data_IF_436929183791
#
_entry.id   IF_436929183791
#
_cell.length_a   1.000
_cell.length_b   1.000
_cell.length_c   1.000
_cell.angle_alpha   90.00
_cell.angle_beta   90.00
_cell.angle_gamma   90.00
#
_symmetry.space_group_name_H-M   'P 1'
#
loop_
_entity.id
_entity.type
_entity.pdbx_description
1 polymer ?
#
# COMPACT_ATOMS: atom_id res chain seq x y z
N UNK A 1 2.84 -53.84 45.13
CA UNK A 1 2.32 -52.72 44.54
C UNK A 1 2.76 -53.18 42.96
N UNK A 2 1.29 -53.03 41.87
CA UNK A 2 1.50 -52.55 40.76
C UNK A 2 2.78 -51.59 40.37
N UNK A 3 3.05 -51.90 38.99
CA UNK A 3 4.43 -51.40 38.66
C UNK A 3 3.44 -49.73 38.09
N UNK A 4 2.44 -49.81 37.78
CA UNK A 4 1.78 -48.36 37.84
C UNK A 4 1.47 -47.45 38.78
N UNK A 5 1.42 -48.00 40.06
CA UNK A 5 1.86 -47.19 41.54
C UNK A 5 3.02 -47.05 41.35
N UNK A 6 4.14 -47.81 41.88
CA UNK A 6 5.41 -47.13 41.81
C UNK A 6 5.73 -45.78 40.57
N UNK A 7 5.52 -46.35 39.60
CA UNK A 7 5.15 -45.02 38.17
C UNK A 7 4.74 -43.85 38.84
N UNK A 8 3.79 -43.76 39.59
CA UNK A 8 2.65 -42.53 39.64
C UNK A 8 3.30 -41.73 40.59
N UNK A 9 4.16 -42.44 41.72
CA UNK A 9 4.38 -41.81 42.81
C UNK A 9 6.32 -41.22 42.32
N UNK A 10 6.84 -41.75 41.43
CA UNK A 10 7.96 -41.21 40.67
C UNK A 10 7.78 -39.82 40.11
N UNK A 11 6.43 -39.61 39.48
CA UNK A 11 6.07 -38.83 38.66
C UNK A 11 6.03 -37.54 39.46
N UNK A 12 5.19 -37.80 40.54
CA UNK A 12 4.97 -37.17 41.91
C UNK A 12 6.12 -36.65 42.20
N UNK A 13 7.14 -37.42 42.56
CA UNK A 13 8.43 -36.74 43.35
C UNK A 13 9.18 -35.75 42.60
N UNK A 14 8.97 -36.47 40.81
CA UNK A 14 9.81 -35.37 39.85
C UNK A 14 9.08 -33.89 39.66
N UNK A 15 7.86 -34.16 39.93
CA UNK A 15 7.47 -32.57 39.71
C UNK A 15 7.66 -31.95 40.77
N UNK A 16 7.47 -32.15 42.02
CA UNK A 16 8.11 -31.88 43.55
C UNK A 16 9.36 -31.31 43.26
N UNK A 17 10.10 -32.08 42.82
CA UNK A 17 11.47 -31.58 42.39
C UNK A 17 11.90 -30.67 41.37
N UNK A 18 10.87 -30.68 40.13
CA UNK A 18 11.14 -29.66 39.08
C UNK A 18 10.73 -28.69 40.10
N UNK A 19 9.87 -28.22 40.92
CA UNK A 19 9.56 -26.80 41.13
C UNK A 19 10.47 -26.37 42.31
N UNK A 20 10.67 -26.87 42.88
CA UNK A 20 11.84 -26.95 44.15
C UNK A 20 13.37 -26.62 43.19
N UNK A 21 13.90 -27.17 42.24
CA UNK A 21 14.57 -26.59 41.25
C UNK A 21 14.63 -25.15 40.51
N UNK A 22 13.28 -25.19 40.42
CA UNK A 22 12.63 -23.28 39.64
C UNK A 22 13.13 -22.60 40.49
N UNK A 23 12.51 -22.78 42.08
CA UNK A 23 12.71 -21.95 42.94
C UNK A 23 14.41 -21.75 43.28
N UNK A 24 15.39 -22.47 43.08
CA UNK A 24 16.70 -22.66 43.63
C UNK A 24 17.46 -21.33 42.17
N UNK A 25 16.60 -21.72 40.91
CA UNK A 25 17.54 -21.42 39.80
C UNK A 25 16.87 -20.23 39.16
N UNK A 26 15.66 -19.38 39.94
CA UNK A 26 15.02 -18.50 39.30
C UNK A 26 16.36 -17.49 39.01
N UNK A 27 16.83 -17.16 39.27
CA UNK A 27 17.84 -16.11 39.09
C UNK A 27 19.06 -16.61 37.64
N UNK A 28 19.48 -17.91 37.73
CA UNK A 28 19.83 -18.49 36.35
C UNK A 28 19.35 -19.10 35.05
N UNK A 29 18.49 -18.14 34.40
CA UNK A 29 17.55 -18.85 33.36
C UNK A 29 18.22 -19.95 32.17
N UNK A 30 19.07 -19.77 32.12
CA UNK A 30 19.94 -19.99 31.10
C UNK A 30 20.01 -21.93 31.45
N UNK A 31 20.42 -22.44 32.57
CA UNK A 31 20.72 -23.89 33.51
C UNK A 31 19.51 -24.09 34.06
N UNK A 32 17.93 -23.23 34.41
CA UNK A 32 16.91 -23.31 34.63
C UNK A 32 16.40 -24.05 33.39
N UNK A 33 16.08 -23.40 32.19
CA UNK A 33 15.28 -24.24 31.27
C UNK A 33 16.15 -25.53 30.55
N UNK A 34 17.94 -25.38 30.41
CA UNK A 34 18.33 -26.96 30.62
C UNK A 34 17.75 -27.92 31.57
N UNK A 35 17.42 -27.97 32.97
CA UNK A 35 16.90 -28.48 33.78
C UNK A 35 15.37 -29.05 33.67
N UNK A 36 14.95 -28.01 33.46
CA UNK A 36 13.43 -28.01 33.53
C UNK A 36 12.69 -28.67 31.98
N UNK A 37 13.31 -28.63 30.83
CA UNK A 37 13.20 -29.11 29.58
C UNK A 37 13.99 -30.62 30.03
N UNK A 38 14.39 -31.09 30.74
CA UNK A 38 15.53 -32.33 30.72
C UNK A 38 14.43 -32.96 31.96
N UNK A 39 13.86 -32.51 33.14
CA UNK A 39 13.05 -32.80 34.04
C UNK A 39 11.81 -33.07 33.25
N UNK A 40 11.28 -32.16 32.73
CA UNK A 40 9.93 -32.86 31.85
C UNK A 40 9.52 -33.84 30.93
N UNK A 41 11.12 -34.03 30.19
CA UNK A 41 11.45 -35.26 29.12
C UNK A 41 11.49 -36.46 29.68
N UNK A 42 11.29 -36.49 31.29
CA UNK A 42 11.31 -38.00 31.94
C UNK A 42 10.57 -38.06 32.32
N UNK A 43 9.34 -36.87 33.05
CA UNK A 43 8.25 -37.20 33.63
C UNK A 43 7.13 -37.62 32.34
N UNK A 44 7.59 -37.03 31.26
CA UNK A 44 6.64 -37.50 29.71
C UNK A 44 7.07 -38.78 29.75
N UNK A 45 8.24 -39.36 29.78
CA UNK A 45 8.58 -40.75 29.47
C UNK A 45 7.88 -41.82 30.31
N UNK A 46 7.73 -40.97 31.59
CA UNK A 46 7.25 -42.09 32.27
C UNK A 46 5.84 -41.90 32.74
N UNK A 47 5.13 -40.84 32.19
CA UNK A 47 3.49 -41.01 31.91
C UNK A 47 3.02 -41.50 30.77
N UNK A 48 3.79 -41.49 29.99
CA UNK A 48 3.92 -42.41 28.22
C UNK A 48 3.77 -43.86 29.11
N UNK A 49 4.55 -44.35 29.68
CA UNK A 49 4.58 -46.13 30.45
C UNK A 49 3.40 -46.10 31.00
N UNK A 50 2.43 -45.30 31.60
CA UNK A 50 1.43 -46.21 31.62
C UNK A 50 0.03 -45.05 31.28
N UNK A 51 0.29 -44.52 30.20
CA UNK A 51 -0.90 -44.26 29.48
C UNK A 51 -1.65 -42.56 30.08
N UNK A 52 -0.91 -42.01 30.72
CA UNK A 52 -0.78 -40.52 31.19
C UNK A 52 -0.57 -39.80 30.35
N UNK A 53 -1.29 -38.68 29.98
CA UNK A 53 -1.41 -37.25 28.51
C UNK A 53 0.26 -37.00 29.28
N UNK A 54 0.79 -36.55 27.99
CA UNK A 54 2.10 -35.80 28.46
C UNK A 54 1.93 -34.54 28.92
N UNK A 55 2.73 -33.67 29.77
CA UNK A 55 2.70 -32.23 30.10
C UNK A 55 3.68 -31.60 29.37
N UNK A 56 2.70 -31.51 28.44
CA UNK A 56 3.01 -30.09 27.82
C UNK A 56 2.97 -28.88 29.02
N UNK A 57 4.54 -28.54 29.06
CA UNK A 57 4.67 -27.25 29.59
C UNK A 57 3.35 -26.17 29.41
N UNK A 58 3.24 -25.10 29.81
CA UNK A 58 2.45 -23.89 30.03
C UNK A 58 3.46 -23.12 28.52
N UNK A 59 2.67 -22.79 27.20
CA UNK A 59 3.21 -22.19 26.20
C UNK A 59 4.04 -20.97 27.20
N UNK A 60 5.03 -20.47 27.38
CA UNK A 60 5.65 -19.17 27.47
C UNK A 60 5.92 -18.51 26.56
N UNK A 61 5.01 -17.39 26.64
CA UNK A 61 4.34 -16.23 25.55
C UNK A 61 5.70 -15.53 26.14
N UNK A 62 6.74 -15.76 25.27
CA UNK A 62 7.62 -14.71 24.94
C UNK A 62 7.16 -12.88 24.80
N UNK A 63 7.41 -11.79 25.67
CA UNK A 63 6.91 -10.95 24.77
C UNK A 63 7.93 -10.44 23.71
N UNK A 64 7.38 -9.98 22.73
CA UNK A 64 8.40 -9.49 21.55
C UNK A 64 10.08 -8.70 21.68
N UNK A 65 10.94 -8.64 21.62
CA UNK A 65 11.86 -8.23 21.67
C UNK A 65 11.68 -6.63 21.62
N UNK A 66 11.17 -5.93 22.24
CA UNK A 66 11.23 -4.19 22.53
C UNK A 66 12.94 -3.32 22.14
N UNK A 67 14.29 -4.02 22.48
CA UNK A 67 15.26 -3.77 22.67
C UNK A 67 16.45 -4.66 22.33
N UNK A 68 17.23 -4.26 21.19
CA UNK A 68 18.01 -4.81 20.82
C UNK A 68 19.56 -3.65 21.18
N UNK A 69 20.46 -4.16 22.08
CA UNK A 69 21.81 -3.73 22.15
C UNK A 69 21.88 -2.24 22.93
N UNK A 70 20.65 -2.17 23.84
CA UNK A 70 20.34 -0.78 24.27
C UNK A 70 19.65 -0.17 23.39
N UNK A 71 19.59 0.03 22.16
CA UNK A 71 19.07 0.29 21.32
C UNK A 71 17.41 -0.11 21.01
N UNK A 72 16.22 0.73 21.33
CA UNK A 72 14.97 0.88 21.10
C UNK A 72 14.55 0.04 19.65
N UNK A 73 13.91 -1.35 19.26
CA UNK A 73 13.58 -1.80 18.01
C UNK A 73 12.55 -0.74 17.58
N UNK A 74 13.01 0.23 16.76
CA UNK A 74 11.39 0.56 15.99
C UNK A 74 11.48 0.08 14.99
N UNK A 75 9.91 -1.05 14.98
CA UNK A 75 9.08 -1.86 13.92
C UNK A 75 8.57 -0.95 13.38
N UNK A 76 8.03 -1.37 12.25
CA UNK A 76 7.62 -0.88 11.05
C UNK A 76 6.11 -0.36 11.86
N UNK A 77 5.78 1.00 11.87
CA UNK A 77 4.53 0.53 12.30
C UNK A 77 3.33 0.60 10.74
N UNK A 78 2.81 0.09 11.03
CA UNK A 78 1.77 -0.07 10.03
C UNK A 78 1.01 0.96 9.66
N UNK A 79 1.49 1.54 8.46
CA UNK A 79 0.36 2.76 7.83
C UNK A 79 -0.79 2.42 8.28
N UNK A 80 -1.51 3.04 8.34
CA UNK A 80 -2.87 3.64 8.72
C UNK A 80 -3.49 3.96 7.21
N UNK A 81 -4.46 3.78 6.72
CA UNK A 81 -4.61 3.87 5.29
C UNK A 81 -5.63 5.51 5.12
N UNK A 82 -5.81 5.77 6.66
CA UNK A 82 -6.24 7.45 6.46
C UNK A 82 -5.12 8.07 6.43
N UNK A 83 -3.91 7.83 6.66
CA UNK A 83 -2.67 8.82 6.11
C UNK A 83 -1.97 8.56 4.29
N UNK A 84 -2.45 8.16 3.97
CA UNK A 84 -1.79 7.62 2.47
C UNK A 84 -3.51 8.21 1.82
N UNK A 85 -4.36 8.99 2.41
CA UNK A 85 -5.65 9.85 1.96
C UNK A 85 -5.49 11.47 1.80
N UNK A 86 -4.77 12.18 1.26
CA UNK A 86 -4.11 13.08 1.04
C UNK A 86 -5.59 14.24 1.94
N UNK A 87 -4.71 15.24 2.00
CA UNK A 87 -6.07 16.62 2.85
C UNK A 87 -6.70 16.62 1.38
N UNK A 88 -7.90 17.73 1.60
CA UNK A 88 -8.47 18.31 0.84
C UNK A 88 -8.03 19.74 0.35
N UNK A 89 -7.53 20.33 1.20
CA UNK A 89 -6.78 21.40 0.94
C UNK A 89 -5.17 21.15 0.15
N UNK A 90 -4.57 19.93 -0.07
CA UNK A 90 -3.51 19.25 -0.66
C UNK A 90 -4.06 19.01 -2.00
N UNK A 91 -5.27 18.32 -2.58
CA UNK A 91 -5.74 17.83 -3.40
C UNK A 91 -6.15 19.46 -4.49
N UNK A 92 -6.78 20.59 -3.74
CA UNK A 92 -7.23 21.54 -4.23
C UNK A 92 -5.82 22.52 -4.65
N UNK A 93 -5.01 22.33 -4.24
CA UNK A 93 -3.30 22.69 -4.55
C UNK A 93 -3.37 21.94 -5.57
N UNK A 94 -2.81 20.70 -5.43
CA UNK A 94 -2.07 20.50 -6.85
C UNK A 94 -3.39 19.84 -7.88
N UNK A 95 -4.54 20.30 -7.67
CA UNK A 95 -5.38 20.63 -9.45
C UNK A 95 -5.26 22.10 -9.58
N UNK A 96 -5.12 23.47 -8.76
CA UNK A 96 -4.43 24.38 -9.17
C UNK A 96 -3.20 24.41 -9.89
N UNK A 97 -2.35 23.86 -9.36
CA UNK A 97 -1.00 23.92 -9.97
C UNK A 97 -1.05 22.78 -11.02
N UNK A 98 -1.76 21.60 -11.35
CA UNK A 98 -1.75 21.20 -12.89
C UNK A 98 -2.67 21.49 -14.19
N UNK A 99 -4.04 22.83 -13.44
CA UNK A 99 -4.04 23.77 -14.52
C UNK A 99 -3.29 24.68 -14.82
N UNK A 100 -2.69 25.29 -13.97
CA UNK A 100 -1.67 26.47 -14.30
C UNK A 100 -0.32 25.77 -15.50
N UNK A 101 -0.27 24.81 -15.08
CA UNK A 101 0.80 23.93 -16.00
C UNK A 101 -0.07 23.68 -17.28
N UNK A 102 -0.83 23.23 -16.82
CA UNK A 102 -1.57 22.83 -18.54
C UNK A 102 -1.96 23.84 -19.06
N UNK A 103 -2.36 24.91 -18.97
CA UNK A 103 -2.60 26.70 -19.66
C UNK A 103 -0.92 27.10 -20.00
N UNK A 104 0.05 26.94 -18.99
CA UNK A 104 1.42 27.03 -19.90
C UNK A 104 2.16 26.22 -20.30
N UNK A 105 1.80 24.77 -21.07
CA UNK A 105 2.66 23.83 -21.27
C UNK A 105 2.51 24.11 -23.10
N UNK A 106 2.18 24.81 -23.32
CA UNK A 106 2.51 25.10 -24.78
C UNK A 106 3.68 26.23 -24.69
N UNK A 107 3.90 26.68 -24.05
CA UNK A 107 5.00 27.96 -23.74
C UNK A 107 6.12 27.57 -22.92
N UNK A 108 6.53 26.54 -22.65
CA UNK A 108 7.58 25.73 -22.14
C UNK A 108 7.74 25.15 -22.98
N UNK A 109 9.47 24.61 -23.37
CA UNK A 109 10.28 24.12 -24.35
C UNK A 109 10.16 22.55 -23.53
N UNK A 110 9.48 21.32 -24.14
CA UNK A 110 10.20 20.18 -24.16
C UNK A 110 11.04 19.63 -22.94
N UNK A 111 12.57 20.08 -23.47
CA UNK A 111 13.44 19.83 -22.98
C UNK A 111 13.76 20.60 -21.47
N UNK A 112 13.01 21.74 -21.45
CA UNK A 112 12.73 22.34 -19.85
C UNK A 112 12.19 21.80 -18.69
N UNK A 113 10.82 20.83 -19.65
CA UNK A 113 9.53 20.43 -18.84
C UNK A 113 10.87 18.95 -18.05
N UNK A 114 11.03 18.19 -19.22
CA UNK A 114 12.20 17.01 -18.67
C UNK A 114 13.36 17.47 -17.93
N UNK A 115 13.57 18.47 -17.45
CA UNK A 115 14.62 19.09 -16.69
C UNK A 115 14.17 19.14 -15.54
N UNK A 116 13.03 19.94 -15.17
CA UNK A 116 12.32 20.02 -14.29
C UNK A 116 11.82 19.01 -13.87
N UNK A 117 11.32 17.68 -14.56
CA UNK A 117 10.70 16.52 -13.98
C UNK A 117 12.20 15.28 -13.67
N UNK A 118 13.09 15.88 -13.18
CA UNK A 118 14.69 15.45 -12.02
C UNK A 118 14.13 15.10 -11.00
N UNK A 119 12.59 15.99 -10.37
CA UNK A 119 11.77 16.12 -9.13
C UNK A 119 11.01 15.40 -9.19
N UNK A 120 10.51 14.36 -8.02
CA UNK A 120 9.77 13.69 -8.02
C UNK A 120 8.18 14.16 -8.03
N UNK A 121 8.26 15.27 -7.13
CA UNK A 121 6.71 16.34 -6.96
C UNK A 121 6.50 16.92 -8.51
N UNK A 122 7.43 17.47 -9.69
CA UNK A 122 7.27 17.60 -10.59
C UNK A 122 6.65 17.24 -11.44
N UNK A 123 7.19 15.37 -11.38
CA UNK A 123 7.03 14.16 -11.86
C UNK A 123 5.16 14.31 -11.87
N UNK A 124 4.58 14.30 -10.70
CA UNK A 124 3.45 13.93 -10.45
C UNK A 124 2.50 15.04 -11.23
N UNK A 125 2.81 16.46 -11.32
CA UNK A 125 2.65 17.20 -12.35
C UNK A 125 1.93 17.11 -13.33
N UNK A 126 3.05 16.82 -14.27
CA UNK A 126 3.45 16.43 -15.75
C UNK A 126 2.42 14.91 -15.77
N UNK A 127 2.20 13.88 -14.66
CA UNK A 127 1.61 13.38 -15.01
C UNK A 127 0.40 14.06 -14.84
N UNK A 128 -0.18 14.37 -14.00
CA UNK A 128 -1.53 15.34 -13.78
C UNK A 128 -1.96 16.06 -15.35
N UNK A 129 -1.10 16.73 -15.79
CA UNK A 129 -1.56 17.14 -17.34
C UNK A 129 -1.95 16.21 -18.04
N UNK A 130 -1.40 15.39 -18.39
CA UNK A 130 -1.18 14.11 -18.91
C UNK A 130 -2.34 13.28 -19.20
N UNK A 131 -2.92 13.21 -17.60
CA UNK A 131 -4.24 12.49 -17.51
C UNK A 131 -4.82 13.54 -17.82
N UNK A 132 -5.36 14.71 -17.59
CA UNK A 132 -5.98 15.71 -17.68
C UNK A 132 -6.09 16.14 -19.82
N UNK A 133 -5.12 15.98 -20.38
CA UNK A 133 -5.20 16.27 -21.77
C UNK A 133 -5.21 14.57 -22.15
N UNK A 134 -5.62 13.41 -21.38
CA UNK A 134 -6.23 12.11 -21.74
C UNK A 134 -5.27 11.41 -22.62
N UNK A 135 -4.27 11.56 -22.45
CA UNK A 135 -2.83 10.67 -22.89
C UNK A 135 -2.97 9.15 -22.17
N UNK A 136 -3.02 8.46 -22.66
CA UNK A 136 -3.07 6.71 -22.21
C UNK A 136 -2.21 5.81 -21.53
N UNK A 137 -2.14 4.88 -20.75
CA UNK A 137 -0.40 4.75 -19.96
C UNK A 137 0.18 5.76 -19.29
N UNK A 138 -0.33 7.27 -18.78
CA UNK A 138 0.40 7.78 -18.56
C UNK A 138 1.43 7.83 -16.87
N UNK A 139 0.66 6.67 -16.10
CA UNK A 139 0.48 6.72 -15.05
C UNK A 139 1.68 6.27 -14.71
N UNK A 140 2.76 4.97 -15.23
CA UNK A 140 4.06 4.54 -15.13
C UNK A 140 5.01 4.92 -16.07
N UNK A 141 4.62 5.29 -17.36
CA UNK A 141 5.65 6.21 -18.45
C UNK A 141 6.29 7.12 -18.00
N UNK A 142 7.77 6.47 -18.70
CA UNK A 142 8.88 7.37 -18.38
C UNK A 142 8.30 9.44 -19.24
N UNK A 143 9.00 9.80 -18.21
CA UNK A 143 9.14 11.25 -18.40
C UNK A 143 9.99 11.66 -19.75
N UNK A 144 10.11 11.39 -21.06
CA UNK A 144 10.95 11.88 -22.23
C UNK A 144 10.23 12.97 -22.41
N UNK A 145 11.20 13.38 -23.43
CA UNK A 145 10.89 14.80 -24.39
C UNK A 145 9.36 13.90 -25.28
N UNK A 146 9.92 12.82 -26.01
CA UNK A 146 8.35 12.36 -26.94
C UNK A 146 7.26 12.25 -25.90
N UNK A 147 7.27 12.08 -24.67
CA UNK A 147 6.30 11.75 -24.08
C UNK A 147 5.56 13.11 -23.35
N UNK A 148 6.50 14.24 -23.56
CA UNK A 148 5.85 15.42 -23.92
C UNK A 148 5.18 16.17 -24.66
N UNK A 149 6.18 15.81 -26.13
CA UNK A 149 5.32 16.45 -27.18
C UNK A 149 4.17 15.54 -27.35
N UNK A 150 3.60 14.23 -26.66
CA UNK A 150 2.55 13.58 -26.82
C UNK A 150 1.13 14.22 -26.29
N UNK A 151 1.72 14.73 -25.10
CA UNK A 151 0.75 15.17 -24.31
C UNK A 151 0.41 16.85 -24.77
N UNK A 152 1.56 17.85 -25.42
CA UNK A 152 1.70 18.63 -25.90
C UNK A 152 0.31 18.44 -27.54
N UNK A 153 0.42 17.70 -28.20
CA UNK A 153 -0.51 16.93 -29.17
C UNK A 153 -1.71 17.28 -28.73
N UNK A 154 -1.80 16.14 -28.00
CA UNK A 154 -3.17 15.77 -26.94
C UNK A 154 -4.08 17.10 -26.66
N UNK A 155 -3.32 18.15 -25.70
CA UNK A 155 -3.87 19.23 -25.85
C UNK A 155 -4.53 19.69 -26.82
N UNK A 156 -3.76 20.20 -28.19
CA UNK A 156 -4.04 20.81 -28.97
C UNK A 156 -5.48 19.66 -29.32
N UNK A 157 -5.38 18.56 -29.88
CA UNK A 157 -6.14 17.88 -30.39
C UNK A 157 -7.60 17.96 -29.58
N UNK A 158 -7.44 18.09 -28.23
CA UNK A 158 -8.63 18.63 -27.30
C UNK A 158 -9.39 19.89 -27.26
N UNK A 159 -8.26 21.21 -28.02
CA UNK A 159 -8.77 22.05 -28.14
C UNK A 159 -9.58 22.40 -29.29
N UNK A 160 -8.86 21.65 -30.41
CA UNK A 160 -10.02 21.50 -31.65
C UNK A 160 -10.99 20.79 -31.83
N UNK A 161 -10.86 19.73 -30.86
CA UNK A 161 -12.45 19.29 -31.16
C UNK A 161 -13.37 19.64 -29.70
N UNK A 162 -13.19 20.48 -29.44
CA UNK A 162 -14.09 21.14 -28.33
C UNK A 162 -14.51 21.80 -28.95
N UNK A 163 -13.73 23.00 -29.55
CA UNK A 163 -14.00 24.55 -30.82
C UNK A 163 -14.88 23.58 -32.13
N UNK A 164 -15.01 22.74 -32.39
CA UNK A 164 -15.75 21.79 -33.17
C UNK A 164 -17.22 21.41 -32.94
N UNK A 165 -17.01 21.22 -31.09
CA UNK A 165 -18.49 20.67 -30.85
C UNK A 165 -18.87 21.80 -30.61
N UNK A 166 -18.82 22.63 -30.00
CA UNK A 166 -18.97 24.60 -29.60
C UNK A 166 -19.53 25.04 -30.85
N UNK A 167 -19.53 24.47 -32.13
CA UNK A 167 -19.35 25.24 -33.45
C UNK A 167 -20.88 24.42 -33.82
N UNK A 168 -20.44 22.83 -33.73
CA UNK A 168 -21.90 22.09 -33.81
C UNK A 168 -23.22 22.52 -33.15
N UNK A 169 -23.09 22.56 -31.94
CA UNK A 169 -24.28 23.11 -30.66
C UNK A 169 -24.67 24.61 -31.18
N UNK A 170 -23.76 25.27 -31.52
CA UNK A 170 -24.31 26.67 -31.92
C UNK A 170 -25.34 26.63 -33.37
N UNK A 171 -24.79 25.26 -34.30
CA UNK A 171 -25.68 25.26 -35.42
C UNK A 171 -26.65 24.74 -35.15
N UNK A 172 -26.78 23.46 -34.42
CA UNK A 172 -27.67 23.51 -33.43
C UNK A 172 -28.95 23.76 -33.16
N UNK A 173 -28.63 25.01 -31.93
CA UNK A 173 -29.56 26.13 -31.25
C UNK A 173 -30.12 27.32 -32.40
N UNK A 174 -29.08 27.42 -33.63
CA UNK A 174 -30.54 27.93 -34.57
C UNK A 174 -30.95 27.69 -35.78
N UNK A 175 -32.39 27.11 -35.67
CA UNK A 175 -33.38 26.41 -36.15
C UNK A 175 -33.94 27.39 -37.27
N UNK A 176 -33.67 28.74 -37.53
CA UNK A 176 -34.25 30.05 -38.40
C UNK A 176 -33.15 29.99 -39.39
N UNK A 177 -31.95 29.70 -39.42
CA UNK A 177 -31.06 29.73 -40.95
C UNK A 177 -31.42 28.58 -42.28
N UNK A 178 -31.92 27.11 -41.72
CA UNK A 178 -32.17 26.37 -42.67
C UNK A 178 -32.91 26.46 -43.88
N UNK A 179 -33.99 27.44 -43.78
CA UNK A 179 -35.51 27.04 -44.79
C UNK A 179 -34.87 28.65 -45.58
N UNK A 180 -33.97 29.38 -45.72
CA UNK A 180 -34.34 30.75 -46.92
C UNK A 180 -33.44 30.59 -48.36
N UNK A 181 -33.07 28.97 -48.16
CA UNK A 181 -32.23 28.62 -49.44
C UNK A 181 -33.26 27.86 -50.78
N UNK A 182 -34.49 27.35 -50.52
CA UNK A 182 -35.16 26.74 -51.13
C UNK A 182 -35.88 27.00 -52.27
N UNK A 183 -34.92 28.08 -53.92
CA UNK A 183 -35.85 28.49 -54.91
C UNK A 183 -36.32 27.23 -55.30
N UNK A 184 -38.10 27.65 -55.80
CA UNK A 184 -38.57 26.57 -56.32
C UNK A 184 -38.79 26.76 -57.75
N UNK A 185 -37.91 26.01 -58.26
CA UNK A 185 -37.46 25.64 -60.12
C UNK A 185 -38.92 26.07 -60.64
N UNK A 186 -39.09 26.73 -61.67
CA UNK A 186 -40.07 27.56 -63.03
C UNK A 186 -39.85 25.73 -63.79
N UNK A 187 -41.10 25.56 -63.81
CA UNK A 187 -41.49 24.50 -64.75
C UNK A 187 -41.20 25.33 -65.94
N UNK A 188 -40.97 24.15 -67.14
CA UNK A 188 -41.28 24.81 -68.32
C UNK A 188 -42.87 24.47 -68.87
N UNK A 189 -43.47 25.89 -69.70
CA UNK A 189 -44.35 25.83 -70.69
C UNK A 189 -43.51 26.01 -72.13
#
# INVERSE_FOLDING_TARGET
MENTQRISIALDILDEAKQDIAGVLENDHSVLLIVESGLTRLINRLSAMIGKSAHTGAIVEHPPITDFMGEKIEYAKQIDVAVLTPLEADKQHFRQRVNELYDQFDSISPEGLVQNATIPEEQIFIRGVAKKAGVEGYEDREITVEFIEEIAAAIKQQAADSAQQAAIDKQLADPEASTKGRKPAKGNQ
#
